data_IF_953647039301
#
_entry.id   IF_953647039301
#
_cell.length_a   1.000
_cell.length_b   1.000
_cell.length_c   1.000
_cell.angle_alpha   90.00
_cell.angle_beta   90.00
_cell.angle_gamma   90.00
#
_symmetry.space_group_name_H-M   'P 1'
#
loop_
_entity.id
_entity.type
_entity.pdbx_description
1 polymer ?
#
# COMPACT_ATOMS: atom_id res chain seq x y z
N UNK A 1 16.05 14.30 27.14
CA UNK A 1 17.31 14.96 26.74
C UNK A 1 17.05 15.60 25.44
N UNK A 2 17.15 17.14 25.10
CA UNK A 2 16.66 18.04 23.86
C UNK A 2 16.61 17.33 22.43
N UNK A 3 15.87 17.01 21.85
CA UNK A 3 15.41 16.84 20.48
C UNK A 3 15.92 18.27 19.87
N UNK A 4 17.44 18.15 19.78
CA UNK A 4 18.44 19.53 18.73
C UNK A 4 17.36 18.96 17.09
N UNK A 5 16.36 18.98 17.11
CA UNK A 5 16.11 18.80 15.11
C UNK A 5 16.81 20.12 14.57
N UNK A 6 18.45 19.81 14.31
CA UNK A 6 19.39 21.24 13.60
C UNK A 6 18.54 21.69 12.37
N UNK A 7 17.84 22.79 12.51
CA UNK A 7 17.06 23.17 11.42
C UNK A 7 18.36 23.56 10.89
N UNK A 8 18.79 23.64 9.49
CA UNK A 8 19.20 24.50 9.13
C UNK A 8 18.42 26.08 8.24
N UNK A 9 19.22 26.99 8.52
CA UNK A 9 19.15 28.12 7.51
C UNK A 9 19.71 28.25 6.40
N UNK A 10 19.21 28.93 5.23
CA UNK A 10 19.76 29.49 3.82
C UNK A 10 20.54 31.01 4.33
N UNK A 11 20.86 31.27 3.19
CA UNK A 11 21.01 33.03 2.93
C UNK A 11 19.83 33.64 3.14
N UNK A 12 18.58 32.68 3.11
CA UNK A 12 17.43 33.62 2.76
C UNK A 12 16.36 33.52 3.92
N UNK A 13 16.96 33.03 4.27
CA UNK A 13 16.07 32.21 6.05
C UNK A 13 15.22 31.59 6.39
N UNK A 14 15.46 30.66 5.13
CA UNK A 14 14.48 29.45 4.74
C UNK A 14 15.09 27.78 5.48
N UNK A 15 14.58 27.61 6.43
CA UNK A 15 14.36 26.28 7.18
C UNK A 15 14.55 25.03 6.40
N UNK A 16 15.53 23.93 5.82
CA UNK A 16 15.91 22.82 5.32
C UNK A 16 15.89 22.30 6.64
N UNK A 17 15.46 21.27 6.83
CA UNK A 17 15.42 19.54 7.57
C UNK A 17 16.48 18.78 6.57
N UNK A 18 16.82 17.81 7.28
CA UNK A 18 17.96 16.69 6.62
C UNK A 18 17.53 16.03 5.48
N UNK A 19 16.02 15.65 5.73
CA UNK A 19 15.17 15.33 4.36
C UNK A 19 15.77 15.73 3.24
N UNK A 20 16.06 17.15 3.03
CA UNK A 20 16.28 17.89 1.55
C UNK A 20 17.35 17.22 0.96
N UNK A 21 18.08 16.66 2.13
CA UNK A 21 19.69 16.11 1.52
C UNK A 21 19.37 14.79 0.86
N UNK A 22 18.42 13.82 1.68
CA UNK A 22 17.78 12.49 1.03
C UNK A 22 17.45 12.77 -0.03
N UNK A 23 16.42 13.78 -0.28
CA UNK A 23 15.51 14.47 -1.57
C UNK A 23 16.66 14.40 -2.94
N UNK A 24 17.76 15.40 -2.29
CA UNK A 24 19.03 15.62 -3.30
C UNK A 24 19.45 14.43 -3.98
N UNK A 25 19.84 13.20 -2.77
CA UNK A 25 20.40 12.34 -2.58
C UNK A 25 19.66 11.24 -3.80
N UNK A 26 18.17 10.67 -3.59
CA UNK A 26 17.47 10.00 -3.76
C UNK A 26 17.27 10.47 -5.94
N UNK A 27 17.13 11.94 -6.10
CA UNK A 27 17.40 12.10 -7.31
C UNK A 27 18.56 12.30 -8.17
N UNK A 28 19.84 12.42 -7.15
CA UNK A 28 21.44 12.49 -7.81
C UNK A 28 21.22 10.68 -8.17
N UNK A 29 20.75 10.04 -7.56
CA UNK A 29 20.83 8.31 -7.72
C UNK A 29 19.48 8.09 -8.91
N UNK A 30 18.71 8.49 -9.32
CA UNK A 30 17.43 8.38 -10.52
C UNK A 30 18.12 9.33 -11.23
N UNK A 31 18.68 10.02 -11.17
CA UNK A 31 19.63 10.57 -12.73
C UNK A 31 20.58 9.90 -12.85
N UNK A 32 21.22 9.21 -11.90
CA UNK A 32 22.55 8.39 -12.36
C UNK A 32 22.02 7.11 -13.19
N UNK A 33 20.50 6.32 -12.77
CA UNK A 33 20.26 5.04 -13.23
C UNK A 33 20.02 5.60 -14.45
N UNK A 34 19.46 6.72 -15.04
CA UNK A 34 19.12 6.76 -16.82
C UNK A 34 20.37 6.77 -17.63
N UNK A 35 21.56 7.41 -16.90
CA UNK A 35 22.66 7.18 -17.85
C UNK A 35 23.49 6.27 -18.53
N UNK A 36 23.87 5.73 -19.26
CA UNK A 36 24.52 4.96 -19.91
C UNK A 36 25.41 5.04 -19.44
N UNK A 37 26.34 5.30 -18.81
CA UNK A 37 27.95 5.59 -18.53
C UNK A 37 27.57 4.91 -17.35
N UNK A 38 26.43 4.80 -16.23
CA UNK A 38 26.62 4.71 -14.80
C UNK A 38 25.77 2.87 -14.87
N UNK A 39 25.24 2.39 -16.18
CA UNK A 39 24.46 1.15 -16.33
C UNK A 39 26.01 0.38 -15.33
N UNK A 40 26.86 0.17 -15.88
CA UNK A 40 28.08 -1.16 -15.00
C UNK A 40 28.14 -0.58 -13.55
N UNK A 41 27.32 -0.01 -12.72
CA UNK A 41 27.58 0.57 -11.28
C UNK A 41 26.17 -0.64 -10.92
N UNK A 42 25.52 -0.28 -11.95
CA UNK A 42 24.26 -0.92 -11.30
C UNK A 42 23.69 -2.30 -11.55
N UNK A 43 24.14 -2.88 -12.89
CA UNK A 43 24.50 -3.89 -13.83
C UNK A 43 26.14 -4.34 -14.12
N UNK A 44 26.42 -4.99 -13.54
CA UNK A 44 27.67 -5.79 -14.28
C UNK A 44 27.98 -6.74 -15.51
N UNK A 45 28.21 -6.51 -16.33
CA UNK A 45 28.62 -7.78 -17.60
C UNK A 45 28.22 -9.20 -17.23
N UNK A 46 28.42 -9.60 -15.69
CA UNK A 46 28.53 -11.07 -15.06
C UNK A 46 27.14 -11.09 -14.72
N UNK A 47 26.55 -10.23 -15.12
CA UNK A 47 24.82 -10.15 -14.57
C UNK A 47 24.62 -9.84 -12.44
N UNK A 48 25.81 -9.58 -12.35
CA UNK A 48 25.45 -9.29 -10.63
C UNK A 48 25.45 -7.75 -10.62
N UNK A 49 24.28 -7.32 -9.52
CA UNK A 49 23.85 -6.10 -9.40
C UNK A 49 23.46 -6.06 -7.39
N UNK A 50 24.82 -6.31 -7.19
CA UNK A 50 25.09 -5.73 -5.82
C UNK A 50 25.03 -4.31 -5.38
N UNK A 51 25.21 -3.46 -6.23
CA UNK A 51 25.14 -2.39 -5.88
C UNK A 51 23.69 -1.81 -5.88
N UNK A 52 23.02 -2.11 -6.65
CA UNK A 52 21.22 -2.41 -7.03
C UNK A 52 20.43 -2.95 -5.80
N UNK A 53 20.89 -4.28 -5.28
CA UNK A 53 20.67 -4.49 -3.88
C UNK A 53 21.16 -3.36 -2.78
N UNK A 54 21.80 -3.00 -2.80
CA UNK A 54 22.52 -2.24 -1.61
C UNK A 54 21.08 -1.04 -2.09
N UNK A 55 20.84 -0.33 -3.39
CA UNK A 55 20.10 0.77 -3.60
C UNK A 55 18.94 0.51 -2.78
N UNK A 56 18.11 -0.67 -3.23
CA UNK A 56 16.75 -1.20 -2.67
C UNK A 56 16.25 -1.44 -1.30
N UNK A 57 17.40 -1.97 -0.73
CA UNK A 57 17.88 -2.10 0.89
C UNK A 57 17.70 -1.02 1.40
N UNK A 58 18.42 0.27 0.90
CA UNK A 58 18.43 1.91 1.24
C UNK A 58 16.85 2.11 1.14
N UNK A 59 15.94 1.90 0.02
CA UNK A 59 14.90 2.40 -0.18
C UNK A 59 14.03 1.75 0.53
N UNK A 60 14.04 0.28 0.86
CA UNK A 60 12.78 -0.41 1.93
C UNK A 60 13.16 0.55 3.42
N UNK A 61 14.42 0.92 3.91
CA UNK A 61 14.66 1.73 4.77
C UNK A 61 14.08 3.09 5.33
N UNK A 62 14.14 3.43 3.82
CA UNK A 62 13.62 4.78 3.91
C UNK A 62 12.21 4.83 3.37
N UNK A 63 11.50 3.83 2.98
CA UNK A 63 9.76 3.79 3.23
C UNK A 63 9.48 3.38 4.39
N UNK A 64 10.00 2.89 5.50
CA UNK A 64 9.52 2.77 6.59
C UNK A 64 8.72 3.80 7.42
N UNK A 65 7.54 4.02 7.99
CA UNK A 65 6.54 4.69 8.10
C UNK A 65 7.12 4.97 9.40
N UNK A 66 7.47 6.89 9.34
CA UNK A 66 7.65 7.88 11.13
C UNK A 66 7.00 7.16 12.11
N UNK A 67 7.54 8.51 13.26
CA UNK A 67 6.65 8.17 14.17
C UNK A 67 5.39 9.57 14.02
N UNK A 68 5.89 10.11 13.67
CA UNK A 68 4.90 11.44 12.98
C UNK A 68 3.98 11.10 12.22
N UNK A 69 4.24 10.43 11.19
CA UNK A 69 3.23 9.68 10.31
C UNK A 69 1.98 8.56 10.65
N UNK A 70 2.50 7.84 11.32
CA UNK A 70 1.62 7.14 13.01
C UNK A 70 1.07 7.70 13.61
N UNK A 71 1.42 8.73 14.15
CA UNK A 71 0.90 9.77 15.08
C UNK A 71 -0.75 10.29 14.00
N UNK A 72 -0.34 11.53 13.25
CA UNK A 72 -0.76 11.85 12.02
C UNK A 72 -2.39 10.84 12.06
N UNK A 73 -2.06 9.74 11.52
CA UNK A 73 -2.89 8.60 10.03
C UNK A 73 -3.32 7.86 11.24
N UNK A 74 -3.33 7.62 12.69
CA UNK A 74 -4.47 7.05 13.76
C UNK A 74 -4.99 8.05 13.86
N UNK A 75 -5.39 9.21 14.15
CA UNK A 75 -6.57 10.14 14.25
C UNK A 75 -7.08 10.88 13.34
N UNK A 76 -6.23 11.14 12.03
CA UNK A 76 -7.02 11.70 10.20
C UNK A 76 -6.89 10.62 9.52
N UNK A 77 -7.83 9.87 9.17
CA UNK A 77 -8.88 9.48 8.24
C UNK A 77 -8.62 9.86 6.84
N UNK A 78 -8.95 10.95 6.62
CA UNK A 78 -9.06 11.82 5.24
C UNK A 78 -7.03 12.05 5.09
N UNK A 79 -6.38 12.69 6.22
CA UNK A 79 -5.11 12.59 5.83
C UNK A 79 -4.06 11.09 5.46
N UNK A 80 -4.56 10.10 6.00
CA UNK A 80 -4.37 8.91 6.10
C UNK A 80 -4.53 7.88 4.70
N UNK A 81 -5.87 8.41 3.58
CA UNK A 81 -5.92 8.33 2.47
C UNK A 81 -5.35 8.81 1.53
N UNK A 82 -5.02 10.21 1.80
CA UNK A 82 -4.41 11.41 0.84
C UNK A 82 -3.01 11.08 1.01
N UNK A 83 -2.01 10.62 2.02
CA UNK A 83 -1.05 10.49 2.13
C UNK A 83 -0.27 8.80 1.54
N UNK A 84 -1.12 7.77 1.65
CA UNK A 84 -0.86 6.62 1.38
C UNK A 84 -1.51 6.19 -0.04
N UNK A 85 -1.88 7.26 -0.66
CA UNK A 85 -2.18 6.94 -1.82
C UNK A 85 -0.80 6.97 -2.79
N UNK A 86 -1.01 6.14 -3.94
CA UNK A 86 0.00 6.09 -4.93
C UNK A 86 0.51 7.20 -5.85
N UNK A 87 -1.12 8.02 -5.93
CA UNK A 87 -0.97 9.24 -6.57
C UNK A 87 -0.73 10.75 -5.93
N UNK A 88 -0.51 10.01 -4.45
CA UNK A 88 0.28 11.34 -3.81
C UNK A 88 0.24 12.73 -4.04
N UNK A 89 -0.09 13.75 -4.02
CA UNK A 89 0.92 15.29 -4.05
C UNK A 89 1.99 15.39 -2.98
N UNK A 90 1.82 14.55 -2.00
CA UNK A 90 2.46 14.64 -0.67
C UNK A 90 3.62 14.46 -0.81
N UNK A 91 4.94 15.43 -0.52
CA UNK A 91 6.27 14.29 -1.11
C UNK A 91 6.70 15.09 0.58
N UNK A 92 6.90 13.36 0.70
CA UNK A 92 8.28 13.17 1.89
C UNK A 92 9.59 11.96 1.61
N UNK A 93 9.92 11.58 2.34
CA UNK A 93 10.56 10.53 2.57
C UNK A 93 10.76 9.32 1.73
N UNK A 94 9.93 8.84 2.47
CA UNK A 94 9.15 7.50 1.86
C UNK A 94 8.59 7.73 0.22
N UNK A 95 7.58 8.69 -0.03
CA UNK A 95 7.33 8.68 -1.33
C UNK A 95 8.72 9.11 -2.41
N UNK A 96 9.51 9.47 -2.14
CA UNK A 96 10.85 10.02 -2.86
C UNK A 96 11.66 8.55 -2.62
N UNK A 97 11.36 7.83 -1.57
CA UNK A 97 12.32 6.12 -1.87
C UNK A 97 11.39 5.06 -2.87
N UNK A 98 9.87 5.46 -2.72
CA UNK A 98 9.06 4.81 -3.65
C UNK A 98 9.51 5.48 -5.13
N UNK A 99 9.70 6.73 -5.64
CA UNK A 99 9.30 7.40 -6.78
C UNK A 99 11.24 6.39 -7.28
N UNK A 100 12.16 6.42 -6.67
CA UNK A 100 13.12 5.82 -6.82
C UNK A 100 13.13 4.21 -7.07
N UNK A 101 12.32 3.93 -6.46
CA UNK A 101 12.05 2.15 -6.84
C UNK A 101 11.41 2.03 -8.05
N UNK A 102 10.34 2.89 -8.84
CA UNK A 102 9.68 3.04 -10.28
C UNK A 102 10.78 3.59 -11.20
N UNK A 103 12.03 4.68 -10.80
CA UNK A 103 13.06 4.45 -11.98
C UNK A 103 13.74 3.17 -11.80
N UNK A 104 13.90 2.38 -10.82
CA UNK A 104 14.78 1.91 -10.78
C UNK A 104 14.13 0.41 -11.98
N UNK A 105 13.14 0.10 -11.66
CA UNK A 105 12.07 -0.56 -12.13
C UNK A 105 11.70 -0.21 -13.85
N UNK A 106 11.62 1.12 -14.04
CA UNK A 106 11.29 0.98 -15.92
C UNK A 106 12.89 0.94 -16.47
N UNK A 107 14.02 1.46 -15.50
CA UNK A 107 15.23 0.60 -16.35
C UNK A 107 15.76 -0.33 -16.54
N UNK A 108 15.45 -0.81 -15.31
CA UNK A 108 16.28 -2.43 -14.96
C UNK A 108 15.30 -3.48 -14.73
N UNK A 109 14.27 -3.53 -15.16
CA UNK A 109 12.80 -4.18 -14.35
C UNK A 109 13.17 -5.63 -14.00
N UNK A 110 13.58 -6.78 -14.65
CA UNK A 110 13.76 -8.38 -13.63
C UNK A 110 14.90 -7.77 -12.77
N UNK A 111 15.74 -6.94 -13.18
CA UNK A 111 16.55 -6.96 -12.19
C UNK A 111 16.36 -6.13 -10.75
N UNK A 112 15.79 -5.46 -10.95
CA UNK A 112 14.90 -4.43 -9.46
C UNK A 112 14.03 -5.45 -9.02
N UNK A 113 13.39 -5.86 -9.46
CA UNK A 113 12.00 -7.56 -9.20
C UNK A 113 13.23 -8.16 -8.67
N UNK A 114 14.02 -8.74 -8.55
CA UNK A 114 14.67 -10.03 -8.50
C UNK A 114 15.74 -9.26 -6.94
N UNK A 115 15.53 -7.88 -7.25
CA UNK A 115 16.84 -7.41 -6.02
C UNK A 115 15.73 -6.80 -5.06
N UNK A 116 14.46 -6.69 -5.39
CA UNK A 116 12.92 -6.64 -4.28
C UNK A 116 12.62 -7.62 -3.51
N UNK A 117 12.58 -8.95 -4.89
CA UNK A 117 12.11 -10.34 -3.91
C UNK A 117 13.32 -10.52 -2.92
N UNK A 118 14.56 -10.61 -3.03
CA UNK A 118 15.70 -11.06 -1.98
C UNK A 118 15.92 -9.75 -0.94
N UNK A 119 15.78 -8.84 -1.01
CA UNK A 119 15.81 -7.89 -0.20
C UNK A 119 14.33 -8.05 0.87
N UNK A 120 13.52 -7.88 0.16
CA UNK A 120 12.07 -8.18 1.27
C UNK A 120 12.82 -9.53 2.67
N UNK A 121 12.57 -10.95 1.37
CA UNK A 121 13.09 -11.87 1.91
C UNK A 121 13.62 -11.72 3.31
N UNK A 122 14.90 -11.10 3.02
CA UNK A 122 16.49 -10.58 4.12
C UNK A 122 15.71 -9.61 5.50
N UNK A 123 15.24 -8.76 4.88
CA UNK A 123 14.40 -7.86 5.80
C UNK A 123 13.62 -8.78 6.52
N UNK A 124 12.84 -9.25 6.06
CA UNK A 124 11.59 -10.35 6.97
C UNK A 124 11.80 -11.21 8.05
N UNK A 125 13.40 -12.15 7.42
CA UNK A 125 13.93 -12.86 8.42
C UNK A 125 14.52 -11.86 9.45
N UNK A 126 15.18 -10.98 9.30
CA UNK A 126 16.05 -9.52 10.57
C UNK A 126 14.29 -9.41 10.87
N UNK A 127 13.33 -8.93 10.63
CA UNK A 127 12.84 -8.17 11.46
C UNK A 127 12.06 -9.46 12.36
N UNK A 128 11.81 -10.68 11.67
CA UNK A 128 10.98 -11.72 12.58
C UNK A 128 12.15 -11.81 13.94
N UNK A 129 13.39 -11.65 13.85
CA UNK A 129 13.98 -11.55 14.78
C UNK A 129 14.10 -10.71 15.91
N UNK A 130 13.90 -9.81 15.29
CA UNK A 130 13.62 -8.37 16.40
C UNK A 130 12.44 -8.66 16.95
N UNK A 131 11.46 -9.19 16.28
CA UNK A 131 10.28 -9.42 16.96
C UNK A 131 10.13 -10.31 18.12
N UNK A 132 10.84 -11.48 17.99
CA UNK A 132 11.41 -12.40 18.96
C UNK A 132 11.84 -11.82 19.72
N UNK A 133 12.91 -10.83 19.91
CA UNK A 133 13.60 -10.06 20.87
C UNK A 133 12.88 -9.11 21.64
N UNK A 134 11.53 -8.78 21.20
CA UNK A 134 10.83 -8.08 21.79
C UNK A 134 11.14 -6.71 21.37
N UNK A 135 11.63 -6.18 20.00
CA UNK A 135 11.35 -4.99 19.48
C UNK A 135 10.43 -4.51 18.94
N UNK A 136 9.65 -3.05 19.65
CA UNK A 136 8.64 -2.53 19.39
C UNK A 136 8.04 -2.02 18.33
N UNK A 137 9.02 -1.52 17.22
CA UNK A 137 9.44 -1.42 15.97
C UNK A 137 9.62 -2.45 14.81
N UNK A 138 9.28 -3.28 14.78
CA UNK A 138 10.17 -4.82 14.38
C UNK A 138 8.66 -4.78 12.61
N UNK A 139 7.76 -4.39 13.23
CA UNK A 139 6.27 -3.93 12.40
C UNK A 139 6.81 -2.84 11.01
N UNK A 140 7.43 -2.32 11.25
CA UNK A 140 7.71 -1.00 10.32
C UNK A 140 8.25 -1.78 9.23
N UNK A 141 9.21 -2.93 9.60
CA UNK A 141 10.03 -3.38 8.63
C UNK A 141 8.97 -4.28 7.15
N UNK A 142 8.57 -4.81 8.02
CA UNK A 142 7.60 -6.24 6.99
C UNK A 142 6.33 -4.65 7.00
N UNK A 143 5.60 -3.64 6.60
CA UNK A 143 4.94 -3.16 6.55
C UNK A 143 5.64 -2.47 4.93
N UNK A 144 6.82 -1.84 5.40
CA UNK A 144 7.55 -1.36 4.76
C UNK A 144 7.93 -2.17 3.26
N UNK A 145 8.42 -3.37 3.64
CA UNK A 145 8.06 -4.61 2.68
C UNK A 145 6.87 -4.67 1.86
N UNK A 146 5.95 -5.15 2.25
CA UNK A 146 4.71 -5.60 1.93
C UNK A 146 4.19 -3.94 0.82
N UNK A 147 4.25 -2.75 1.32
CA UNK A 147 4.15 -1.26 0.96
C UNK A 147 5.39 -1.49 -0.91
N UNK A 148 6.35 -1.81 -0.56
CA UNK A 148 7.17 -1.89 -2.06
C UNK A 148 6.53 -2.95 -2.96
N UNK A 149 6.38 -3.82 -2.29
CA UNK A 149 6.20 -5.37 -3.23
C UNK A 149 4.92 -5.42 -3.86
N UNK A 150 4.14 -4.41 -2.94
CA UNK A 150 2.31 -4.41 -3.33
C UNK A 150 2.79 -3.03 -4.74
N UNK A 151 3.42 -2.12 -3.96
CA UNK A 151 3.70 -0.63 -5.23
C UNK A 151 4.25 -1.60 -6.70
N UNK A 152 4.78 -2.25 -6.52
CA UNK A 152 5.34 -3.22 -7.91
C UNK A 152 4.53 -4.24 -8.01
N UNK A 153 3.19 -4.43 -7.90
CA UNK A 153 2.27 -5.72 -8.22
C UNK A 153 2.30 -5.77 -9.67
N UNK A 154 1.72 -5.09 -10.37
CA UNK A 154 1.24 -5.15 -11.89
C UNK A 154 3.01 -5.79 -12.68
N UNK A 155 4.07 -5.40 -12.36
CA UNK A 155 5.31 -6.09 -12.68
C UNK A 155 5.46 -7.02 -12.96
N UNK A 156 5.66 -7.30 -11.24
CA UNK A 156 6.15 -8.96 -10.94
C UNK A 156 4.95 -9.68 -10.91
N UNK A 157 3.68 -9.32 -10.88
CA UNK A 157 2.46 -10.75 -11.68
C UNK A 157 2.81 -10.78 -13.16
N UNK A 158 3.23 -9.76 -13.87
CA UNK A 158 3.80 -9.95 -15.45
C UNK A 158 4.93 -10.83 -14.99
N UNK A 159 5.74 -10.88 -14.59
CA UNK A 159 7.03 -11.17 -14.37
C UNK A 159 7.33 -12.95 -14.03
N UNK A 160 6.16 -12.90 -12.89
CA UNK A 160 6.04 -14.12 -12.10
C UNK A 160 5.13 -15.31 -13.27
N UNK A 161 4.02 -14.56 -14.00
CA UNK A 161 3.51 -15.13 -15.21
C UNK A 161 4.35 -15.16 -16.31
N UNK A 162 5.45 -14.98 -16.97
CA UNK A 162 6.07 -14.48 -18.24
C UNK A 162 7.00 -16.06 -17.74
N UNK A 163 6.76 -17.39 -18.33
CA UNK A 163 7.68 -18.52 -18.35
C UNK A 163 9.52 -18.13 -19.18
N UNK A 164 9.40 -17.34 -19.33
CA UNK A 164 10.85 -16.60 -20.21
C UNK A 164 11.19 -16.13 -18.98
N UNK A 165 10.19 -15.04 -17.87
CA UNK A 165 11.23 -14.58 -16.72
C UNK A 165 11.91 -15.55 -15.72
N UNK A 166 13.31 -14.74 -15.42
CA UNK A 166 13.74 -15.27 -14.49
C UNK A 166 13.51 -14.64 -13.27
N UNK A 167 12.68 -13.58 -12.99
CA UNK A 167 12.47 -13.26 -11.16
C UNK A 167 11.69 -14.49 -10.46
N UNK A 168 12.32 -14.52 -9.32
CA UNK A 168 11.74 -15.73 -8.93
C UNK A 168 11.50 -15.09 -7.45
N UNK A 169 10.31 -15.15 -6.90
CA UNK A 169 9.57 -14.66 -5.50
C UNK A 169 8.52 -15.39 -4.95
N UNK A 170 8.75 -16.05 -4.24
CA UNK A 170 7.80 -17.05 -3.21
C UNK A 170 6.89 -16.42 -2.45
N UNK A 171 5.99 -15.43 -3.65
CA UNK A 171 4.97 -15.08 -3.33
C UNK A 171 3.23 -15.93 -2.52
N UNK A 172 3.48 -17.55 -2.50
CA UNK A 172 2.38 -18.18 -1.97
C UNK A 172 3.37 -18.53 -0.48
N UNK A 173 4.05 -18.41 -0.53
CA UNK A 173 4.77 -18.46 1.43
C UNK A 173 4.87 -17.30 2.17
N UNK A 174 4.81 -16.27 1.31
CA UNK A 174 4.46 -14.60 1.61
C UNK A 174 3.17 -14.57 2.12
N UNK A 175 2.38 -14.94 1.45
CA UNK A 175 0.95 -15.20 1.66
C UNK A 175 0.42 -16.34 3.16
N UNK A 176 0.65 -17.46 3.15
CA UNK A 176 0.65 -18.52 4.08
C UNK A 176 1.57 -18.01 4.87
N UNK A 177 2.85 -17.94 5.46
CA UNK A 177 3.18 -17.36 6.19
C UNK A 177 4.09 -15.24 6.94
N UNK A 178 3.37 -14.73 6.32
CA UNK A 178 3.68 -13.79 6.26
C UNK A 178 2.00 -12.98 6.75
N UNK A 179 1.32 -12.76 5.41
CA UNK A 179 0.15 -11.64 5.03
C UNK A 179 -0.70 -12.01 5.96
N UNK A 180 -1.10 -13.81 6.05
CA UNK A 180 -1.99 -14.40 6.71
C UNK A 180 -2.40 -13.58 8.45
N UNK A 181 -1.12 -14.12 9.00
CA UNK A 181 -0.84 -13.67 10.23
C UNK A 181 -0.93 -12.65 10.24
N UNK A 182 -0.50 -11.43 9.42
CA UNK A 182 -1.05 -9.91 10.23
C UNK A 182 -2.19 -9.60 9.86
N UNK A 183 -3.26 -10.60 9.12
CA UNK A 183 -4.78 -9.98 9.40
C UNK A 183 -5.27 -10.00 10.90
N UNK A 184 -4.44 -10.76 11.89
CA UNK A 184 -4.95 -10.76 13.48
C UNK A 184 -3.77 -9.87 14.08
N UNK A 185 -3.13 -9.24 13.68
CA UNK A 185 -2.08 -7.98 14.25
C UNK A 185 -2.39 -6.86 14.95
N UNK A 186 -3.64 -6.83 15.91
CA UNK A 186 -4.38 -5.86 16.29
C UNK A 186 -4.19 -4.57 17.03
N UNK A 187 -2.68 -4.75 17.50
CA UNK A 187 -1.69 -4.57 18.20
C UNK A 187 -0.75 -3.17 16.94
N UNK A 188 -0.80 -3.72 15.70
CA UNK A 188 -0.10 -2.72 14.42
C UNK A 188 -1.07 -2.77 13.74
N UNK A 189 -1.92 -2.04 13.91
CA UNK A 189 -3.24 -1.65 12.92
C UNK A 189 -2.57 -0.94 11.24
N UNK A 190 -1.63 -0.69 11.26
CA UNK A 190 -0.93 -0.18 9.79
C UNK A 190 -0.23 -1.25 8.77
N UNK A 191 0.48 -2.36 9.93
CA UNK A 191 0.77 -3.49 9.33
C UNK A 191 -0.47 -4.29 9.25
N UNK A 192 -1.34 -4.55 9.83
CA UNK A 192 -3.03 -4.95 9.72
C UNK A 192 -3.19 -4.56 8.53
N UNK A 193 -3.63 -3.10 8.49
CA UNK A 193 -4.26 -2.79 7.10
C UNK A 193 -3.50 -2.84 5.60
N UNK A 194 -1.93 -2.57 5.73
CA UNK A 194 -1.52 -2.97 4.77
C UNK A 194 -1.73 -4.74 4.40
N UNK A 195 -1.59 -5.60 5.41
CA UNK A 195 -2.08 -6.81 4.81
C UNK A 195 -2.96 -6.92 3.96
N UNK A 196 -4.51 -6.42 4.04
CA UNK A 196 -5.47 -6.27 3.67
C UNK A 196 -4.92 -5.90 1.90
N UNK A 197 -4.73 -4.47 1.92
CA UNK A 197 -3.99 -4.04 0.77
C UNK A 197 -2.79 -4.87 -0.16
N UNK A 198 -2.26 -5.37 0.87
CA UNK A 198 -1.28 -6.26 -0.13
C UNK A 198 -2.36 -7.42 -0.72
N UNK A 199 -2.90 -8.05 -0.27
CA UNK A 199 -3.63 -9.12 -0.58
C UNK A 199 -4.60 -8.59 -1.63
N UNK A 200 -5.31 -7.27 -1.90
CA UNK A 200 -5.77 -6.88 -2.57
C UNK A 200 -5.06 -6.77 -3.73
N UNK A 201 -4.02 -5.80 -4.45
CA UNK A 201 -3.32 -5.82 -5.04
C UNK A 201 -2.39 -7.61 -5.76
N UNK A 202 -2.99 -8.64 -5.07
CA UNK A 202 -2.25 -9.28 -5.79
C UNK A 202 -3.69 -10.52 -5.71
N UNK A 203 -5.08 -9.69 -6.06
CA UNK A 203 -6.36 -10.41 -5.96
C UNK A 203 -6.16 -11.44 -6.96
N UNK A 204 -5.68 -11.42 -8.45
CA UNK A 204 -5.77 -12.03 -9.75
C UNK A 204 -4.80 -13.41 -9.82
N UNK A 205 -3.79 -13.53 -8.01
CA UNK A 205 -2.90 -14.54 -7.89
C UNK A 205 -3.25 -15.39 -6.65
N UNK A 206 -4.63 -14.89 -6.33
CA UNK A 206 -5.18 -15.29 -4.65
C UNK A 206 -5.71 -16.74 -5.15
N UNK A 207 -5.63 -17.61 -4.48
CA UNK A 207 -6.10 -19.04 -4.33
C UNK A 207 -7.46 -18.97 -3.76
N UNK A 208 -8.47 -19.56 -4.37
CA UNK A 208 -9.70 -19.34 -4.06
C UNK A 208 -10.38 -19.37 -2.44
N UNK A 209 -10.03 -20.63 -1.88
CA UNK A 209 -9.82 -21.05 -0.85
C UNK A 209 -9.76 -19.11 0.26
N UNK A 210 -8.48 -18.97 -0.14
CA UNK A 210 -7.68 -17.70 0.67
C UNK A 210 -8.56 -16.74 0.40
N UNK A 211 -9.22 -16.15 -0.98
CA UNK A 211 -9.73 -14.77 -1.71
C UNK A 211 -11.19 -15.01 -0.85
N UNK A 212 -11.63 -16.00 -0.38
CA UNK A 212 -13.17 -15.60 0.58
C UNK A 212 -13.04 -15.18 1.41
N UNK A 213 -11.69 -15.72 2.32
CA UNK A 213 -11.09 -15.54 4.01
C UNK A 213 -10.68 -13.67 3.41
N UNK A 214 -9.83 -13.71 2.92
CA UNK A 214 -9.84 -12.32 2.66
C UNK A 214 -10.64 -11.09 2.20
N UNK A 215 -11.82 -11.51 1.70
CA UNK A 215 -12.95 -10.65 1.47
C UNK A 215 -13.53 -10.26 2.86
N UNK A 216 -14.10 -11.83 3.57
CA UNK A 216 -14.48 -12.14 5.00
C UNK A 216 -13.84 -10.90 6.26
N UNK A 217 -12.73 -11.17 5.50
CA UNK A 217 -11.79 -10.57 6.87
C UNK A 217 -12.06 -8.61 6.94
N UNK A 218 -12.14 -8.52 5.14
CA UNK A 218 -12.09 -7.06 5.20
C UNK A 218 -13.62 -6.61 5.32
N UNK A 219 -14.14 -7.44 5.02
CA UNK A 219 -15.60 -7.12 5.69
C UNK A 219 -15.82 -6.95 7.00
N UNK A 220 -15.34 -7.69 7.82
CA UNK A 220 -15.60 -7.76 9.40
C UNK A 220 -14.51 -6.96 10.11
N UNK A 221 -13.74 -6.16 9.72
CA UNK A 221 -12.78 -5.13 9.59
C UNK A 221 -13.41 -3.66 9.04
N UNK A 222 -14.31 -3.52 8.15
CA UNK A 222 -15.07 -2.17 8.48
C UNK A 222 -16.39 -1.90 9.06
N UNK A 223 -16.71 -3.03 9.37
CA UNK A 223 -18.24 -3.55 10.56
C UNK A 223 -17.85 -2.76 11.94
N UNK A 224 -16.69 -3.77 12.83
CA UNK A 224 -16.39 -3.93 13.85
C UNK A 224 -15.91 -2.34 14.64
N UNK A 225 -15.74 -2.18 15.77
CA UNK A 225 -15.12 -0.68 15.76
C UNK A 225 -13.55 -1.13 16.15
N UNK A 226 -13.01 -0.50 15.02
CA UNK A 226 -11.42 -0.36 15.01
C UNK A 226 -10.67 1.01 14.73
N UNK A 227 -9.86 0.75 14.30
CA UNK A 227 -8.05 1.66 14.50
C UNK A 227 -8.87 2.14 12.59
N UNK A 228 -8.70 3.56 12.56
CA UNK A 228 -8.85 4.43 11.18
C UNK A 228 -7.72 3.50 10.14
N UNK A 229 -6.71 3.47 10.39
CA UNK A 229 -5.96 2.40 9.31
C UNK A 229 -6.32 1.23 8.73
N UNK A 230 -6.45 0.26 9.40
CA UNK A 230 -7.33 -0.95 9.34
C UNK A 230 -8.61 -0.66 8.18
N UNK A 231 -9.70 0.37 8.81
CA UNK A 231 -11.26 0.29 8.14
C UNK A 231 -10.70 0.92 6.63
N UNK A 232 -9.22 1.80 6.26
CA UNK A 232 -9.66 2.40 5.70
C UNK A 232 -8.92 1.82 4.42
N UNK A 233 -7.64 0.44 5.26
CA UNK A 233 -7.36 -0.39 4.28
C UNK A 233 -8.26 -1.56 3.73
N UNK A 234 -9.09 -1.99 4.86
CA UNK A 234 -10.34 -3.11 4.28
C UNK A 234 -11.04 -2.24 3.74
N UNK A 235 -11.19 -0.91 3.49
CA UNK A 235 -12.03 -0.37 2.01
C UNK A 235 -11.19 -0.68 1.02
N UNK A 236 -10.06 -0.33 0.73
CA UNK A 236 -9.47 -0.14 -0.33
C UNK A 236 -9.24 -1.64 -0.53
N UNK A 237 -8.89 -2.32 0.16
CA UNK A 237 -8.78 -4.18 -0.21
C UNK A 237 -10.12 -4.41 -0.75
N UNK A 238 -11.53 -4.25 -0.54
CA UNK A 238 -13.06 -4.43 -0.56
C UNK A 238 -13.00 -4.39 -2.59
N UNK A 239 -12.58 -2.59 -2.24
CA UNK A 239 -12.56 -2.05 -4.02
C UNK A 239 -11.73 -3.11 -4.93
N UNK A 240 -10.63 -2.90 -4.87
CA UNK A 240 -9.66 -4.39 -5.55
C UNK A 240 -10.67 -5.69 -5.76
N UNK A 241 -11.12 -5.91 -4.46
CA UNK A 241 -11.28 -7.38 -4.32
C UNK A 241 -12.54 -7.82 -5.27
N UNK A 242 -13.81 -6.53 -5.02
CA UNK A 242 -15.09 -6.43 -6.08
C UNK A 242 -14.45 -6.03 -7.65
N UNK A 243 -13.03 -5.80 -7.57
CA UNK A 243 -12.64 -5.16 -9.26
C UNK A 243 -11.99 -6.44 -9.96
N UNK A 244 -11.37 -7.38 -9.19
CA UNK A 244 -10.16 -8.17 -9.72
C UNK A 244 -10.58 -9.40 -9.49
N UNK A 245 -11.34 -10.16 -8.27
CA UNK A 245 -11.44 -11.34 -8.16
C UNK A 245 -12.84 -11.98 -8.75
N UNK A 246 -12.64 -12.98 -9.24
CA UNK A 246 -14.03 -13.99 -9.76
C UNK A 246 -15.43 -13.41 -8.69
N UNK A 247 -16.26 -13.06 -9.02
CA UNK A 247 -17.98 -13.00 -8.82
C UNK A 247 -18.15 -13.78 -7.49
N UNK A 248 -18.09 -15.00 -7.75
CA UNK A 248 -18.23 -16.14 -6.86
C UNK A 248 -17.64 -16.04 -4.87
N UNK A 249 -16.41 -15.53 -5.34
CA UNK A 249 -15.46 -15.20 -3.89
C UNK A 249 -16.27 -13.69 -3.59
N UNK A 250 -16.84 -12.77 -4.22
CA UNK A 250 -16.95 -11.36 -3.82
C UNK A 250 -18.62 -11.47 -3.34
N UNK A 251 -19.44 -12.23 -4.36
CA UNK A 251 -21.10 -12.39 -4.19
C UNK A 251 -21.80 -12.35 -3.03
N UNK A 252 -21.16 -13.79 -2.03
CA UNK A 252 -21.49 -13.94 -1.23
C UNK A 252 -21.59 -13.18 0.19
N UNK A 253 -20.71 -11.79 0.30
CA UNK A 253 -20.74 -10.56 0.80
C UNK A 253 -21.38 -9.22 0.26
N UNK A 254 -21.43 -9.30 -0.93
CA UNK A 254 -22.07 -7.88 -1.66
C UNK A 254 -23.17 -7.02 -0.61
N UNK A 255 -23.95 -7.89 0.00
CA UNK A 255 -24.92 -7.32 0.50
C UNK A 255 -24.36 -6.41 2.35
N UNK A 256 -23.43 -7.60 2.48
CA UNK A 256 -22.46 -7.27 3.64
C UNK A 256 -21.97 -5.67 3.35
N UNK A 257 -21.26 -5.88 2.40
CA UNK A 257 -20.19 -4.53 1.89
C UNK A 257 -21.19 -3.30 1.81
N UNK A 258 -22.22 -3.09 0.69
CA UNK A 258 -23.35 -2.42 0.43
C UNK A 258 -24.04 -1.70 2.08
N UNK A 259 -24.14 -2.77 3.05
CA UNK A 259 -24.63 -2.12 4.02
C UNK A 259 -23.58 -1.28 4.69
N UNK A 260 -22.37 -1.86 4.84
CA UNK A 260 -21.40 -1.50 5.49
C UNK A 260 -20.66 -0.03 5.22
N UNK A 261 -20.71 0.09 4.20
CA UNK A 261 -20.65 1.10 3.28
C UNK A 261 -21.44 2.08 3.03
N UNK A 262 -23.12 1.99 3.20
CA UNK A 262 -24.05 2.34 3.54
C UNK A 262 -23.74 3.08 5.09
N UNK A 263 -23.73 2.99 6.01
CA UNK A 263 -23.27 3.49 7.28
C UNK A 263 -22.11 4.28 7.40
N UNK A 264 -20.96 4.44 6.76
CA UNK A 264 -19.78 5.30 6.32
C UNK A 264 -20.26 6.47 5.83
N UNK A 265 -21.28 6.30 5.14
CA UNK A 265 -21.72 8.04 3.87
C UNK A 265 -21.91 8.66 4.80
N UNK A 266 -22.35 8.67 5.95
CA UNK A 266 -23.13 9.54 6.67
C UNK A 266 -21.88 9.95 7.87
N UNK A 267 -21.19 9.49 7.91
CA UNK A 267 -19.17 10.10 8.70
C UNK A 267 -18.31 10.15 8.38
N UNK A 268 -17.89 9.81 7.18
CA UNK A 268 -17.03 10.15 6.25
C UNK A 268 -17.55 11.40 5.67
N UNK A 269 -15.60 12.04 4.98
CA UNK A 269 -15.75 13.71 4.02
C UNK A 269 -14.68 13.06 3.23
N UNK A 270 -14.34 14.49 2.41
CA UNK A 270 -13.22 14.24 1.17
C UNK A 270 -12.34 13.16 1.01
N UNK A 271 -11.70 12.81 1.06
CA UNK A 271 -10.78 11.62 0.51
C UNK A 271 -11.60 10.23 0.81
N UNK A 272 -12.02 10.35 2.59
CA UNK A 272 -12.41 9.54 2.84
C UNK A 272 -13.66 8.74 2.57
N UNK A 273 -14.22 10.03 1.64
CA UNK A 273 -15.71 9.66 1.21
C UNK A 273 -15.66 9.19 0.08
N UNK A 274 -14.91 9.62 -0.77
CA UNK A 274 -14.20 8.91 -2.17
C UNK A 274 -14.17 7.80 -2.20
N UNK A 275 -13.19 7.32 -1.27
CA UNK A 275 -12.84 5.66 -1.04
C UNK A 275 -14.15 4.70 -0.99
N UNK A 276 -15.26 5.36 0.20
CA UNK A 276 -16.50 4.63 0.69
C UNK A 276 -17.28 4.85 -0.99
N UNK A 277 -17.18 5.89 -1.60
CA UNK A 277 -18.22 5.68 -2.74
C UNK A 277 -17.42 5.11 -4.06
N UNK A 278 -16.43 5.22 -4.25
CA UNK A 278 -15.88 4.19 -5.29
C UNK A 278 -15.84 2.66 -4.76
N UNK A 279 -15.66 2.19 -3.46
CA UNK A 279 -16.26 0.72 -3.06
C UNK A 279 -17.37 0.41 -2.86
N UNK A 280 -18.47 1.26 -2.96
CA UNK A 280 -19.67 1.30 -3.01
C UNK A 280 -19.93 0.94 -4.92
N UNK A 281 -19.53 1.67 -5.66
CA UNK A 281 -19.84 1.57 -7.07
C UNK A 281 -19.48 0.09 -7.68
N UNK A 282 -18.17 -0.65 -7.06
CA UNK A 282 -17.59 -1.78 -7.54
C UNK A 282 -18.57 -2.74 -6.87
N UNK A 283 -19.23 -2.54 -5.80
CA UNK A 283 -19.89 -3.15 -4.99
C UNK A 283 -21.51 -3.96 -5.42
N UNK A 284 -22.03 -2.34 -5.98
CA UNK A 284 -23.35 -2.39 -6.88
C UNK A 284 -23.49 -3.23 -8.19
N UNK A 285 -21.92 -3.14 -8.81
CA UNK A 285 -21.49 -4.03 -10.36
C UNK A 285 -21.67 -5.36 -10.04
N UNK A 286 -21.15 -6.21 -8.66
CA UNK A 286 -21.49 -7.29 -9.16
C UNK A 286 -22.36 -8.23 -8.61
N UNK A 287 -23.76 -8.19 -8.30
CA UNK A 287 -24.74 -8.26 -8.84
C UNK A 287 -25.96 -7.59 -9.02
N UNK A 288 -26.81 -7.76 -10.06
CA UNK A 288 -27.62 -6.28 -10.25
C UNK A 288 -29.20 -6.61 -9.32
N UNK A 289 -29.70 -8.02 -9.05
CA UNK A 289 -30.74 -8.86 -8.31
C UNK A 289 -30.06 -8.28 -7.21
N UNK A 290 -29.06 -8.32 -6.42
CA UNK A 290 -28.71 -7.99 -4.61
C UNK A 290 -28.93 -6.63 -4.95
N UNK A 291 -28.18 -6.06 -6.06
CA UNK A 291 -27.91 -4.03 -6.00
C UNK A 291 -30.00 -3.96 -5.90
N UNK A 292 -30.19 -4.32 -6.54
CA UNK A 292 -31.88 -3.79 -6.83
C UNK A 292 -32.49 -3.84 -5.21
N UNK A 293 -32.45 -4.60 -4.47
CA UNK A 293 -33.02 -4.66 -3.01
C UNK A 293 -32.58 -3.44 -2.42
N UNK A 294 -31.25 -2.90 -2.23
CA UNK A 294 -30.73 -1.80 -1.55
C UNK A 294 -31.06 -0.51 -2.16
N UNK A 295 -31.55 -0.54 -3.22
CA UNK A 295 -32.32 1.01 -4.44
C UNK A 295 -32.52 1.93 -3.21
N UNK A 296 -33.44 1.50 -2.45
CA UNK A 296 -34.08 2.10 -1.54
C UNK A 296 -33.28 2.39 -0.52
N UNK A 297 -32.09 2.05 -0.45
CA UNK A 297 -31.02 2.48 0.69
C UNK A 297 -29.80 3.59 -0.08
N UNK A 298 -29.50 2.98 -1.24
CA UNK A 298 -28.51 3.59 -2.00
C UNK A 298 -28.98 5.31 -2.47
N UNK A 299 -29.50 5.15 -3.17
CA UNK A 299 -30.14 5.66 -3.83
C UNK A 299 -30.38 7.43 -3.56
N UNK A 300 -31.33 7.41 -1.72
CA UNK A 300 -31.11 8.71 -0.97
C UNK A 300 -29.78 8.85 -0.77
N UNK A 301 -29.12 8.22 0.10
CA UNK A 301 -27.91 8.31 0.40
C UNK A 301 -26.54 9.24 -0.61
N UNK A 302 -26.65 8.72 -1.92
CA UNK A 302 -26.03 9.18 -3.39
C UNK A 302 -26.79 10.73 -3.22
N UNK A 303 -28.11 10.80 -3.54
CA UNK A 303 -28.61 12.27 -3.59
C UNK A 303 -28.28 12.96 -2.87
N UNK A 304 -27.93 12.61 -1.55
CA UNK A 304 -28.01 13.88 -0.40
C UNK A 304 -26.68 13.75 -0.39
N UNK A 305 -25.41 13.19 -0.65
CA UNK A 305 -24.10 13.50 -0.85
C UNK A 305 -23.90 14.10 -2.22
N UNK A 306 -24.75 14.16 -3.19
CA UNK A 306 -24.26 15.02 -4.34
C UNK A 306 -25.08 16.44 -4.02
N UNK A 307 -26.48 16.12 -3.10
CA UNK A 307 -26.49 17.50 -3.00
C UNK A 307 -25.98 18.83 -2.00
N UNK A 308 -25.10 17.78 -1.11
CA UNK A 308 -23.75 18.37 -0.43
C UNK A 308 -22.60 18.81 -1.07
N UNK A 309 -22.58 17.62 -2.27
CA UNK A 309 -21.22 18.50 -2.56
C UNK A 309 -21.36 18.66 -4.13
N UNK A 310 -22.08 19.25 -4.40
CA UNK A 310 -23.02 20.32 -5.87
C UNK A 310 -21.77 20.69 -6.64
N UNK A 311 -20.48 20.74 -6.24
CA UNK A 311 -19.32 21.71 -7.29
C UNK A 311 -18.26 20.78 -6.94
N UNK A 312 -17.96 19.50 -6.43
CA UNK A 312 -16.97 19.01 -5.98
C UNK A 312 -16.49 17.40 -7.35
N UNK A 313 -15.55 17.61 -7.60
CA UNK A 313 -15.55 15.99 -8.45
C UNK A 313 -15.75 14.75 -7.75
N UNK A 314 -16.60 14.89 -7.07
CA UNK A 314 -16.79 13.98 -5.98
C UNK A 314 -17.62 12.62 -6.93
N UNK A 315 -18.32 12.47 -7.85
CA UNK A 315 -19.09 12.14 -8.34
C UNK A 315 -18.47 11.89 -9.80
#
# INVERSE_FOLDING_TARGET
MNDFISTCQDSDGEVFGFEYLLFAQFEFVGLSVRKKSAKPLFIQDNGESTFLKQVVWIILSYMQMTKEQVEAWLIDANQFVADDDDETFNFTVRVAAGDLLEILLEKFPEKTLQALAETTQHLIEESNIARATGDSVWWKVQEACLKAVGFVSNELITALQDEASKVKFDLPGLFEHVVFDHLTAIEYPFLQGRAFVFASQYAVLLPGELATRYVSEAVRAIQEIGAIPVKVSALRALQNFCRHLDVQYVAPFQSNIIESVANLLNIVSEDSLILVLETLEEAIKINNVVTARYENLIGPLIIDVWMKHPTGNIL
#
